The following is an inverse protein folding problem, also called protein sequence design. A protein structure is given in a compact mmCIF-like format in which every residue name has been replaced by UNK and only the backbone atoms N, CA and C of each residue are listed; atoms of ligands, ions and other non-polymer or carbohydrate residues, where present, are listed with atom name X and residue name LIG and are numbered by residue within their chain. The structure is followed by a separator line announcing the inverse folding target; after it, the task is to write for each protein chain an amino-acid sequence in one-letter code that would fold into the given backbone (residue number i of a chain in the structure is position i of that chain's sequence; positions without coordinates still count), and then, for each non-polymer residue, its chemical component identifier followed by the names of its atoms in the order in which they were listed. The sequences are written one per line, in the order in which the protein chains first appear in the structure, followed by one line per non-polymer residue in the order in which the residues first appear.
data_IF_233195993705
#
_entry.id   IF_233195993705
#
_cell.length_a   1.000
_cell.length_b   1.000
_cell.length_c   1.000
_cell.angle_alpha   90.00
_cell.angle_beta   90.00
_cell.angle_gamma   90.00
#
_symmetry.space_group_name_H-M   'P 1'
#
loop_
_entity.id
_entity.type
_entity.pdbx_description
1 polymer ?
#
# COMPACT_ATOMS: atom_id res chain seq x y z
N UNK A 1 -31.49 39.34 13.22
CA UNK A 1 -31.28 37.86 13.18
C UNK A 1 -30.39 37.38 12.39
N UNK A 2 -29.19 36.80 13.01
CA UNK A 2 -27.75 36.49 12.04
C UNK A 2 -28.04 34.77 11.62
N UNK A 3 -28.68 34.80 10.29
CA UNK A 3 -28.75 33.79 9.34
C UNK A 3 -26.72 33.42 9.67
N UNK A 4 -26.90 31.71 9.99
CA UNK A 4 -25.93 31.33 10.25
C UNK A 4 -26.08 29.93 9.11
N UNK A 5 -24.76 29.79 8.48
CA UNK A 5 -24.57 28.57 8.04
C UNK A 5 -24.18 27.04 8.43
N UNK A 6 -24.37 25.91 8.21
CA UNK A 6 -24.76 24.76 9.31
C UNK A 6 -24.06 23.93 8.31
N UNK A 7 -23.00 23.08 8.24
CA UNK A 7 -22.51 22.24 7.31
C UNK A 7 -23.27 20.66 7.48
N UNK A 8 -23.71 20.10 6.85
CA UNK A 8 -24.81 18.89 6.91
C UNK A 8 -23.25 17.03 6.53
N UNK A 9 -23.17 16.94 7.63
CA UNK A 9 -22.36 15.68 7.35
C UNK A 9 -23.22 14.65 7.10
N UNK A 10 -23.86 14.31 5.95
CA UNK A 10 -24.77 13.82 5.70
C UNK A 10 -24.38 12.54 4.67
N UNK A 11 -23.87 11.16 4.89
CA UNK A 11 -23.44 10.07 3.57
C UNK A 11 -24.26 9.39 3.80
N UNK A 12 -24.87 9.44 2.46
CA UNK A 12 -25.83 8.20 2.13
C UNK A 12 -25.28 6.74 1.95
N UNK A 13 -26.04 5.63 2.19
CA UNK A 13 -25.55 4.24 1.82
C UNK A 13 -25.10 4.11 0.55
N UNK A 14 -24.60 3.71 -0.03
CA UNK A 14 -23.98 2.79 -1.32
C UNK A 14 -24.87 2.11 -1.89
N UNK A 15 -25.72 1.50 -2.48
CA UNK A 15 -26.38 0.25 -2.62
C UNK A 15 -25.94 -0.12 -4.72
N UNK A 16 -25.70 -1.27 -4.59
CA UNK A 16 -25.77 -1.77 -6.07
C UNK A 16 -26.05 -3.37 -5.89
N UNK A 17 -26.29 -3.91 -7.18
CA UNK A 17 -26.59 -4.72 -7.43
C UNK A 17 -25.81 -5.89 -7.88
N UNK A 18 -24.88 -5.49 -8.58
CA UNK A 18 -24.16 -6.29 -9.42
C UNK A 18 -22.63 -6.59 -8.99
N UNK A 19 -22.22 -5.42 -7.77
CA UNK A 19 -20.64 -5.25 -8.21
C UNK A 19 -20.28 -3.61 -6.93
N UNK A 20 -19.51 -3.82 -6.16
CA UNK A 20 -19.17 -2.58 -5.68
C UNK A 20 -18.09 -2.94 -5.27
N UNK A 21 -17.28 -1.24 -5.25
CA UNK A 21 -16.08 -1.25 -5.09
C UNK A 21 -15.64 0.12 -3.98
N UNK A 22 -15.01 -0.25 -2.45
CA UNK A 22 -15.12 1.21 -1.40
C UNK A 22 -13.21 1.46 -1.78
N UNK A 23 -13.35 2.60 -1.99
CA UNK A 23 -11.58 3.17 -2.05
C UNK A 23 -11.87 4.57 -2.02
N UNK A 24 -10.48 5.32 -1.74
CA UNK A 24 -10.48 6.46 -2.64
C UNK A 24 -11.04 6.90 -4.09
N UNK A 25 -11.43 7.35 -4.53
CA UNK A 25 -12.25 7.92 -5.46
C UNK A 25 -11.72 7.41 -6.97
N UNK A 26 -10.70 7.26 -7.17
CA UNK A 26 -9.67 7.29 -8.51
C UNK A 26 -9.59 5.91 -8.21
N UNK A 27 -9.19 5.38 -6.96
CA UNK A 27 -8.94 4.01 -6.62
C UNK A 27 -10.39 2.78 -7.14
N UNK A 28 -10.97 3.63 -6.43
CA UNK A 28 -12.76 3.11 -6.76
C UNK A 28 -12.73 2.59 -8.11
N UNK A 29 -13.12 3.67 -8.82
CA UNK A 29 -13.24 3.75 -10.34
C UNK A 29 -11.87 3.11 -11.26
N UNK A 30 -11.12 2.64 -10.70
CA UNK A 30 -10.35 1.99 -11.76
C UNK A 30 -10.41 -0.04 -10.93
N UNK A 31 -10.91 -0.13 -9.58
CA UNK A 31 -11.97 -1.38 -9.70
C UNK A 31 -12.77 -1.44 -10.23
N UNK A 32 -14.23 -0.51 -10.58
CA UNK A 32 -14.96 -0.74 -10.97
C UNK A 32 -14.98 -0.60 -12.51
N UNK A 33 -14.21 -0.21 -12.85
CA UNK A 33 -13.64 -0.43 -14.51
C UNK A 33 -13.32 -1.80 -15.00
N UNK A 34 -12.48 -2.59 -13.69
CA UNK A 34 -12.31 -3.91 -14.03
C UNK A 34 -13.52 -4.94 -13.67
N UNK A 35 -14.74 -4.66 -12.48
CA UNK A 35 -15.90 -5.26 -13.00
C UNK A 35 -16.52 -5.06 -13.53
N UNK A 36 -16.56 -3.92 -14.31
CA UNK A 36 -17.79 -3.52 -15.92
C UNK A 36 -16.64 -4.59 -17.11
N UNK A 37 -15.92 -5.38 -16.80
CA UNK A 37 -14.84 -6.30 -17.87
C UNK A 37 -14.94 -7.55 -17.46
N UNK A 38 -16.09 -7.62 -16.32
CA UNK A 38 -16.09 -8.83 -16.18
C UNK A 38 -15.43 -9.83 -15.13
N UNK A 39 -14.73 -8.72 -14.45
CA UNK A 39 -13.35 -9.18 -13.52
C UNK A 39 -14.34 -9.51 -11.96
N UNK A 40 -13.96 -10.63 -11.84
CA UNK A 40 -14.43 -10.40 -10.11
C UNK A 40 -14.18 -9.67 -9.02
N UNK A 41 -14.49 -9.71 -7.53
CA UNK A 41 -13.83 -8.84 -6.90
C UNK A 41 -13.03 -9.05 -6.28
N UNK A 42 -11.61 -9.88 -6.13
CA UNK A 42 -10.63 -9.97 -6.00
C UNK A 42 -10.01 -9.22 -7.27
N UNK A 43 -10.35 -9.45 -8.42
CA UNK A 43 -9.50 -8.45 -9.99
C UNK A 43 -10.14 -7.14 -9.39
N UNK A 44 -11.26 -6.94 -9.10
CA UNK A 44 -11.79 -5.36 -9.12
C UNK A 44 -10.11 -4.86 -7.33
N UNK A 45 -10.48 -6.38 -6.59
CA UNK A 45 -9.73 -5.24 -4.98
C UNK A 45 -8.13 -5.00 -5.90
N UNK A 46 -7.56 -5.61 -6.69
CA UNK A 46 -6.20 -6.16 -7.23
C UNK A 46 -5.81 -4.40 -8.06
N UNK A 47 -7.11 -4.36 -8.56
CA UNK A 47 -6.88 -3.38 -9.75
C UNK A 47 -6.97 -2.03 -8.68
N UNK A 48 -7.68 -1.86 -8.09
CA UNK A 48 -7.84 -0.75 -6.60
C UNK A 48 -6.96 -0.72 -5.81
N UNK A 49 -6.17 -1.50 -5.36
CA UNK A 49 -4.53 -1.67 -4.72
C UNK A 49 -3.56 -1.50 -5.49
N UNK A 50 -3.05 -1.35 -7.10
CA UNK A 50 -2.20 -0.77 -7.37
C UNK A 50 -3.03 0.81 -7.42
N UNK A 51 -4.09 0.68 -8.22
CA UNK A 51 -4.33 2.40 -8.22
C UNK A 51 -4.05 3.13 -6.83
N UNK A 52 -4.30 2.70 -5.67
CA UNK A 52 -4.34 3.00 -3.98
C UNK A 52 -2.45 3.61 -4.25
N UNK A 53 -1.68 2.31 -4.74
CA UNK A 53 -0.40 2.44 -5.20
C UNK A 53 0.37 4.11 -5.55
N UNK A 54 -0.32 3.91 -6.48
CA UNK A 54 -0.51 5.45 -7.12
C UNK A 54 -0.92 7.32 -6.69
N UNK A 55 -2.26 7.00 -6.55
CA UNK A 55 -3.00 7.85 -5.57
C UNK A 55 -2.56 8.48 -4.73
N UNK A 56 -2.50 7.12 -3.73
CA UNK A 56 -2.73 7.27 -2.00
C UNK A 56 -1.25 7.21 -1.59
N UNK A 57 0.21 7.40 -1.84
CA UNK A 57 1.10 7.31 -1.52
C UNK A 57 1.45 7.40 0.18
N UNK A 58 0.90 8.00 0.62
CA UNK A 58 0.53 7.95 2.45
C UNK A 58 0.43 6.55 3.01
N UNK A 59 0.02 6.04 1.95
CA UNK A 59 -0.84 4.95 2.68
C UNK A 59 -0.58 3.52 2.24
N UNK A 60 -0.26 3.62 0.94
CA UNK A 60 -0.17 2.32 0.01
C UNK A 60 1.20 2.49 -1.19
N UNK A 61 1.56 1.46 -1.63
CA UNK A 61 2.72 1.49 -2.61
C UNK A 61 3.45 0.39 -3.30
N UNK A 62 3.87 0.01 -3.86
CA UNK A 62 5.02 -1.17 -4.18
C UNK A 62 5.85 -1.42 -3.33
N UNK A 63 6.33 -0.95 -2.60
CA UNK A 63 6.87 -1.53 -1.64
C UNK A 63 6.63 -2.01 0.06
N UNK A 64 4.89 -1.97 -0.15
CA UNK A 64 4.51 -2.28 1.24
C UNK A 64 3.92 -3.90 1.41
N UNK A 65 3.53 -4.09 2.19
CA UNK A 65 2.87 -5.67 2.80
C UNK A 65 1.05 -5.34 2.27
N UNK A 66 0.72 -6.86 2.17
CA UNK A 66 -0.42 -7.22 1.97
C UNK A 66 -1.40 -7.99 3.22
N UNK A 67 -2.64 -8.13 3.33
CA UNK A 67 -3.09 -9.20 3.92
C UNK A 67 -4.80 -9.13 3.35
N UNK A 68 -4.98 -10.36 2.53
CA UNK A 68 -5.89 -10.06 1.87
C UNK A 68 -6.85 -11.54 2.33
N UNK A 69 -8.55 -11.03 2.53
CA UNK A 69 -9.20 -12.25 2.60
C UNK A 69 -10.44 -11.76 1.68
N UNK A 70 -10.45 -13.15 1.55
CA UNK A 70 -10.72 -13.57 -0.47
C UNK A 70 -12.05 -14.49 -0.01
N UNK A 71 -14.00 -13.92 0.19
CA UNK A 71 -14.87 -14.73 -0.20
C UNK A 71 -15.55 -15.19 -1.24
N UNK A 72 -15.56 -16.15 -2.12
CA UNK A 72 -15.71 -16.63 -3.28
C UNK A 72 -16.27 -18.16 -3.27
N UNK A 73 -17.28 -18.30 -3.88
CA UNK A 73 -18.68 -19.26 -4.08
C UNK A 73 -18.38 -19.91 -2.75
N UNK A 74 -18.68 -19.66 -1.15
CA UNK A 74 -19.03 -20.84 -0.43
C UNK A 74 -16.91 -21.01 0.16
N UNK A 75 -16.21 -20.57 -0.36
CA UNK A 75 -15.24 -20.75 -0.33
C UNK A 75 -14.24 -19.48 0.34
N UNK A 76 -13.36 -19.48 1.65
CA UNK A 76 -12.37 -18.37 2.10
C UNK A 76 -10.74 -18.59 1.66
N UNK A 77 -10.63 -17.48 1.47
CA UNK A 77 -8.98 -18.12 1.55
C UNK A 77 -8.25 -16.44 1.74
N UNK A 78 -7.08 -16.91 2.93
CA UNK A 78 -6.62 -15.57 2.76
C UNK A 78 -4.83 -15.72 2.48
N UNK A 79 -4.37 -14.53 2.14
CA UNK A 79 -3.07 -14.65 1.64
C UNK A 79 -2.68 -13.80 2.16
N UNK A 80 -1.46 -13.48 2.82
CA UNK A 80 -0.70 -13.39 3.69
C UNK A 80 0.78 -12.70 2.74
N UNK A 81 1.08 -11.43 2.79
CA UNK A 81 1.85 -10.51 2.32
C UNK A 81 2.71 -9.97 3.00
N UNK A 82 2.63 -10.18 4.34
CA UNK A 82 3.39 -9.63 5.54
C UNK A 82 5.03 -9.59 5.12
N UNK A 83 6.01 -8.68 5.39
CA UNK A 83 7.30 -8.08 4.94
C UNK A 83 8.09 -9.20 5.80
N UNK A 84 9.80 -9.41 5.47
CA UNK A 84 10.58 -10.00 6.04
C UNK A 84 11.78 -9.39 6.36
N UNK A 85 12.15 -9.34 7.49
CA UNK A 85 13.35 -8.80 8.28
C UNK A 85 14.38 -9.31 7.15
N UNK A 86 15.08 -8.25 6.86
CA UNK A 86 16.77 -9.13 5.75
C UNK A 86 17.56 -10.05 6.87
N UNK A 87 17.84 -10.96 6.05
CA UNK A 87 18.96 -11.84 6.60
C UNK A 87 19.98 -11.20 7.22
N UNK A 88 20.29 -10.06 6.88
CA UNK A 88 21.58 -9.28 7.50
C UNK A 88 21.43 -8.77 8.55
N UNK A 89 19.62 -9.30 9.24
CA UNK A 89 19.40 -8.43 10.15
C UNK A 89 20.41 -8.99 11.87
N UNK A 90 19.99 -8.21 12.70
CA UNK A 90 20.95 -8.85 13.98
C UNK A 90 20.41 -7.64 14.95
N UNK A 91 19.92 -8.29 16.47
CA UNK A 91 19.46 -7.88 17.52
C UNK A 91 20.40 -6.24 17.73
N UNK A 92 21.63 -6.57 17.90
CA UNK A 92 22.67 -5.23 18.14
C UNK A 92 22.63 -4.21 17.07
N UNK A 93 22.10 -4.20 15.60
CA UNK A 93 22.29 -3.18 14.65
C UNK A 93 21.19 -2.03 15.20
N UNK A 94 20.38 -1.62 15.83
CA UNK A 94 19.92 -0.38 16.39
C UNK A 94 20.26 -0.30 17.91
N UNK A 95 20.93 1.46 17.73
CA UNK A 95 21.63 1.48 19.05
C UNK A 95 20.06 2.24 19.87
N UNK A 96 19.98 1.85 21.05
CA UNK A 96 19.14 2.38 21.84
C UNK A 96 19.24 3.78 22.18
N UNK A 97 18.71 5.06 22.16
CA UNK A 97 18.76 6.45 22.49
C UNK A 97 18.87 6.32 23.66
N UNK A 98 18.42 5.63 24.69
CA UNK A 98 18.32 5.36 26.24
C UNK A 98 17.46 6.03 26.95
N UNK A 99 16.92 5.81 28.10
CA UNK A 99 15.98 6.10 29.35
C UNK A 99 14.55 5.81 28.42
N UNK A 100 13.51 6.43 29.13
CA UNK A 100 12.58 5.72 28.80
C UNK A 100 11.40 6.65 27.43
N UNK A 101 12.54 7.02 26.76
CA UNK A 101 11.84 7.66 25.63
C UNK A 101 11.12 6.93 23.84
N UNK A 102 10.13 6.52 23.99
CA UNK A 102 9.44 5.82 22.92
C UNK A 102 8.93 6.73 21.86
N UNK A 103 9.37 6.04 20.41
CA UNK A 103 8.86 6.55 19.22
C UNK A 103 8.21 5.63 18.63
N UNK A 104 7.78 6.26 17.53
CA UNK A 104 7.22 5.69 16.07
C UNK A 104 5.54 5.59 16.85
N UNK A 105 4.57 5.07 15.69
CA UNK A 105 3.04 5.28 16.48
C UNK A 105 3.08 3.51 17.25
N UNK A 106 3.66 2.69 17.56
CA UNK A 106 3.74 1.75 18.33
C UNK A 106 4.14 2.24 19.67
N UNK A 107 4.85 2.93 19.77
CA UNK A 107 5.30 3.39 21.45
C UNK A 107 6.80 2.44 21.76
N UNK A 108 7.26 1.73 20.73
CA UNK A 108 8.62 1.15 20.66
C UNK A 108 9.94 1.65 21.46
N UNK A 109 10.64 1.14 22.40
CA UNK A 109 11.66 1.73 22.47
C UNK A 109 12.31 2.72 21.72
N UNK A 110 12.64 3.81 22.24
CA UNK A 110 13.53 5.49 21.13
C UNK A 110 15.03 4.59 20.42
N UNK A 111 15.13 4.64 19.59
CA UNK A 111 16.44 3.96 18.68
C UNK A 111 17.37 5.47 18.11
N UNK A 112 18.75 5.58 18.48
CA UNK A 112 19.50 6.88 18.23
C UNK A 112 19.26 7.22 16.54
N UNK A 113 18.87 8.38 16.20
CA UNK A 113 18.54 8.95 14.68
C UNK A 113 17.75 8.42 14.09
N UNK A 114 16.53 7.63 14.65
CA UNK A 114 15.62 7.08 14.34
C UNK A 114 15.45 5.89 13.13
N UNK A 115 16.89 4.99 13.09
CA UNK A 115 17.05 4.47 11.88
C UNK A 115 16.62 3.13 11.79
N UNK A 116 15.70 2.63 12.69
CA UNK A 116 15.02 2.08 12.40
C UNK A 116 13.68 2.36 11.76
N UNK A 117 13.06 3.61 11.72
CA UNK A 117 11.97 4.40 11.42
C UNK A 117 12.07 4.95 9.66
N UNK A 118 13.35 5.71 9.78
CA UNK A 118 13.50 6.22 8.65
C UNK A 118 15.00 5.97 8.36
N UNK A 119 15.12 5.48 7.13
CA UNK A 119 16.38 5.67 6.33
C UNK A 119 16.75 4.24 5.64
N UNK A 120 18.14 3.72 5.62
CA UNK A 120 18.12 1.85 4.50
C UNK A 120 17.86 1.06 5.23
N UNK A 121 18.06 1.11 6.52
CA UNK A 121 18.01 0.11 7.69
C UNK A 121 16.48 0.01 8.01
N UNK A 122 15.63 0.89 8.00
CA UNK A 122 14.03 0.78 8.42
C UNK A 122 13.33 -0.37 7.09
N UNK A 123 14.14 -0.47 6.30
CA UNK A 123 13.25 -1.18 5.20
C UNK A 123 13.68 -3.12 5.24
N UNK A 124 12.62 -3.17 4.56
CA UNK A 124 12.54 -5.47 4.81
C UNK A 124 11.52 -5.45 3.34
N UNK A 125 11.88 -6.56 3.17
CA UNK A 125 11.53 -7.53 2.04
C UNK A 125 10.03 -6.88 1.77
N UNK A 126 9.55 -6.50 0.45
CA UNK A 126 7.74 -5.83 0.27
C UNK A 126 7.29 -7.10 0.26
N UNK A 127 5.97 -7.65 0.48
CA UNK A 127 5.37 -8.70 0.25
C UNK A 127 4.24 -8.33 -0.39
N UNK A 128 3.72 -7.15 -0.91
CA UNK A 128 2.30 -6.62 -1.63
C UNK A 128 2.31 -7.83 -2.45
N UNK A 129 2.83 -7.43 -3.68
CA UNK A 129 3.12 -7.85 -4.86
C UNK A 129 3.23 -9.42 -5.40
N UNK A 130 3.66 -10.39 -3.77
CA UNK A 130 3.59 -11.33 -4.25
C UNK A 130 2.30 -12.35 -3.65
N UNK A 131 1.96 -11.66 -2.82
CA UNK A 131 0.53 -11.68 -1.99
C UNK A 131 -0.60 -11.35 -2.97
N UNK A 132 -0.50 -10.45 -4.30
CA UNK A 132 -1.49 -9.82 -5.16
C UNK A 132 -1.62 -10.98 -6.20
N UNK A 133 -0.34 -11.69 -6.85
CA UNK A 133 -0.33 -12.81 -7.66
C UNK A 133 -0.47 -13.98 -7.02
N UNK A 134 0.19 -13.97 -6.09
CA UNK A 134 -0.30 -15.42 -5.59
C UNK A 134 -1.90 -15.77 -5.13
N UNK A 135 -2.83 -14.55 -4.86
CA UNK A 135 -3.71 -14.37 -4.88
C UNK A 135 -4.90 -14.56 -6.35
N UNK A 136 -4.28 -13.69 -7.15
CA UNK A 136 -4.72 -13.79 -8.68
C UNK A 136 -4.75 -15.12 -9.34
N UNK A 137 -3.32 -15.91 -9.32
CA UNK A 137 -3.53 -17.07 -9.44
C UNK A 137 -4.27 -18.02 -9.14
N UNK A 138 -4.49 -18.33 -7.66
CA UNK A 138 -5.52 -19.05 -7.33
C UNK A 138 -7.00 -18.54 -7.30
N UNK A 139 -7.40 -17.30 -7.39
CA UNK A 139 -8.71 -17.08 -7.28
C UNK A 139 -9.25 -15.72 -8.27
N UNK A 140 -8.01 -15.58 -9.47
CA UNK A 140 -8.18 -14.02 -10.10
C UNK A 140 -9.36 -14.55 -11.18
N UNK A 141 -9.46 -13.99 -12.11
CA UNK A 141 -10.42 -14.46 -13.31
C UNK A 141 -10.01 -13.03 -15.00
N UNK A 142 -9.73 -12.09 -14.60
CA UNK A 142 -9.14 -11.45 -15.97
C UNK A 142 -7.51 -11.46 -15.95
N UNK A 143 -7.05 -11.26 -17.00
CA UNK A 143 -5.57 -11.18 -17.01
C UNK A 143 -4.96 -10.15 -16.26
N UNK A 144 -3.61 -11.05 -15.85
CA UNK A 144 -2.72 -10.01 -14.75
C UNK A 144 -2.33 -8.84 -14.99
N UNK A 145 -1.87 -8.78 -16.53
CA UNK A 145 -1.61 -7.79 -17.28
C UNK A 145 -2.53 -6.43 -16.61
N UNK A 146 -3.76 -7.07 -17.33
CA UNK A 146 -5.30 -6.04 -17.17
C UNK A 146 -5.27 -5.65 -15.84
N UNK A 147 -5.11 -5.84 -14.81
CA UNK A 147 -5.64 -5.04 -13.37
C UNK A 147 -4.59 -4.07 -13.26
N UNK A 148 -3.41 -3.96 -13.99
CA UNK A 148 -2.36 -3.10 -13.83
C UNK A 148 -2.26 -1.68 -14.48
N UNK A 149 -3.48 -1.61 -15.78
CA UNK A 149 -3.70 -0.62 -17.06
C UNK A 149 -4.40 1.02 -15.98
N UNK A 150 -5.46 0.61 -15.57
CA UNK A 150 -5.60 1.67 -14.52
C UNK A 150 -4.70 2.26 -13.89
N UNK A 151 -3.71 2.06 -12.89
CA UNK A 151 -2.48 2.54 -12.75
C UNK A 151 -1.25 3.05 -13.27
N UNK A 152 -1.55 1.82 -14.28
CA UNK A 152 -0.54 2.61 -15.43
C UNK A 152 -0.97 3.72 -15.71
N UNK A 153 -1.75 4.04 -16.23
CA UNK A 153 -2.53 5.41 -16.88
C UNK A 153 -2.68 6.50 -15.75
N UNK A 154 -3.18 6.07 -14.98
CA UNK A 154 -2.84 6.96 -13.48
C UNK A 154 -1.47 7.68 -13.23
N UNK A 155 -0.92 7.03 -13.39
CA UNK A 155 0.57 7.04 -13.33
C UNK A 155 1.48 7.86 -14.17
N UNK A 156 1.11 7.38 -15.63
CA UNK A 156 2.02 8.32 -16.90
C UNK A 156 1.22 9.18 -16.96
N UNK A 157 -0.36 9.34 -17.20
CA UNK A 157 -0.79 10.74 -17.22
C UNK A 157 -0.96 11.69 -16.65
N UNK A 158 -1.54 11.27 -15.19
CA UNK A 158 -0.93 12.10 -14.38
C UNK A 158 -2.41 12.10 -13.31
N UNK A 159 -2.57 12.62 -12.23
CA UNK A 159 -4.16 12.80 -11.46
C UNK A 159 -3.85 13.90 -10.49
N UNK A 160 -4.71 14.50 -10.10
CA UNK A 160 -5.36 15.89 -9.27
C UNK A 160 -5.18 15.35 -8.38
N UNK A 161 -4.07 16.07 -7.47
CA UNK A 161 -3.74 15.84 -5.70
C UNK A 161 -5.11 16.33 -5.20
N UNK A 162 -5.44 15.68 -3.93
CA UNK A 162 -6.31 16.26 -3.16
C UNK A 162 -6.20 17.12 -2.16
N UNK A 163 -6.47 17.91 -1.71
CA UNK A 163 -6.29 18.58 -0.54
C UNK A 163 -5.14 17.82 0.94
N UNK A 164 -5.97 16.82 1.01
CA UNK A 164 -6.00 15.82 2.11
C UNK A 164 -4.09 15.52 2.23
N UNK A 165 -3.95 14.84 0.53
CA UNK A 165 -2.67 14.58 0.58
C UNK A 165 -1.39 15.49 0.02
N UNK A 166 -2.14 17.02 0.08
CA UNK A 166 -1.20 18.01 -0.50
C UNK A 166 -0.58 18.29 1.03
N UNK A 167 -1.65 18.52 2.51
CA UNK A 167 -1.80 19.12 3.22
C UNK A 167 -0.46 17.63 3.81
N UNK A 168 -0.92 16.55 3.85
CA UNK A 168 0.15 15.85 4.98
C UNK A 168 1.76 15.70 4.17
N UNK A 169 1.77 16.04 2.31
CA UNK A 169 3.14 16.30 1.80
C UNK A 169 3.89 17.59 2.99
N UNK A 170 3.30 18.17 2.70
CA UNK A 170 3.30 19.49 3.83
C UNK A 170 3.77 19.47 4.80
N UNK A 171 2.82 18.61 5.49
CA UNK A 171 3.33 18.35 7.17
C UNK A 171 4.88 17.41 7.23
N UNK A 172 4.77 16.64 6.18
CA UNK A 172 5.77 15.71 6.19
C UNK A 172 7.44 16.35 5.27
N UNK A 173 7.30 17.60 4.65
CA UNK A 173 8.30 18.45 4.36
C UNK A 173 9.45 18.14 4.04
N UNK A 174 9.62 18.24 5.29
CA UNK A 174 10.91 18.28 5.92
C UNK A 174 11.66 17.09 6.15
N UNK A 175 11.07 15.68 6.42
CA UNK A 175 11.40 14.58 6.11
C UNK A 175 11.81 14.44 4.90
N UNK A 176 10.85 14.39 3.70
CA UNK A 176 10.64 14.21 2.37
C UNK A 176 11.97 14.86 1.58
N UNK A 177 12.12 15.95 2.41
CA UNK A 177 13.21 17.34 1.10
C UNK A 177 14.98 16.27 1.61
N UNK A 178 14.69 15.48 2.44
CA UNK A 178 16.00 14.59 2.86
C UNK A 178 16.15 13.81 1.46
N UNK A 179 15.58 13.03 0.74
CA UNK A 179 15.64 12.75 -0.32
C UNK A 179 15.26 13.24 -1.73
N UNK A 180 16.38 13.19 -2.21
CA UNK A 180 16.15 13.77 -3.77
C UNK A 180 14.95 13.71 -4.51
N UNK A 181 14.99 12.50 -4.99
CA UNK A 181 13.99 11.46 -5.49
C UNK A 181 12.62 12.01 -4.51
N UNK A 182 12.32 11.77 -2.88
CA UNK A 182 11.05 11.82 -2.89
C UNK A 182 10.64 13.37 -2.68
N UNK A 183 11.67 14.01 -2.82
CA UNK A 183 11.75 15.67 -3.42
C UNK A 183 10.87 16.29 -4.53
N UNK A 184 11.49 15.68 -5.79
CA UNK A 184 11.26 15.49 -7.04
C UNK A 184 10.52 15.14 -7.96
N UNK A 185 9.49 13.63 -6.88
CA UNK A 185 8.72 13.14 -7.63
C UNK A 185 6.57 13.81 -6.39
N UNK A 186 7.23 14.42 -5.02
CA UNK A 186 5.93 14.73 -4.32
C UNK A 186 5.93 15.88 -4.64
N UNK A 187 6.95 16.70 -4.63
CA UNK A 187 6.83 18.46 -5.03
C UNK A 187 7.43 19.12 -6.10
N UNK A 188 6.57 19.76 -6.48
CA UNK A 188 6.62 20.60 -7.48
C UNK A 188 7.36 22.13 -7.14
N UNK A 189 8.36 22.46 -7.63
CA UNK A 189 9.81 23.59 -7.16
C UNK A 189 9.86 23.37 -5.66
N UNK A 190 10.04 22.74 -5.38
CA UNK A 190 9.92 22.42 -3.62
C UNK A 190 8.54 22.91 -2.70
N UNK A 191 7.55 22.78 -3.06
CA UNK A 191 6.52 23.47 -2.56
C UNK A 191 5.33 22.21 -3.45
N UNK A 192 4.53 21.75 -2.09
CA UNK A 192 3.34 20.78 -2.38
C UNK A 192 2.76 20.73 -3.44
N UNK A 193 2.22 19.94 -3.98
CA UNK A 193 1.01 20.16 -5.56
C UNK A 193 -0.31 20.92 -5.47
N UNK A 194 -0.38 22.22 -5.89
CA UNK A 194 -1.79 22.76 -5.97
C UNK A 194 -2.99 21.39 -5.99
N UNK A 195 -3.97 21.49 -4.99
CA UNK A 195 -5.00 21.11 -5.04
C UNK A 195 -5.98 21.42 -5.83
N UNK A 196 -7.36 21.50 -6.11
CA UNK A 196 -8.23 21.76 -6.06
C UNK A 196 -8.64 23.09 -5.45
N UNK A 197 -8.92 24.59 -5.27
CA UNK A 197 -9.10 25.23 -4.96
C UNK A 197 -10.12 26.36 -5.04
N UNK A 198 -10.37 26.20 -6.55
CA UNK A 198 -11.51 27.11 -7.10
C UNK A 198 -10.82 28.24 -7.75
N UNK A 199 -9.75 28.83 -7.32
CA UNK A 199 -8.90 30.21 -7.32
C UNK A 199 -7.87 30.07 -8.65
N UNK A 200 -7.45 28.97 -8.49
CA UNK A 200 -5.94 28.47 -9.95
C UNK A 200 -6.20 27.46 -10.30
N UNK A 201 -6.02 26.86 -11.19
CA UNK A 201 -5.87 25.29 -12.36
C UNK A 201 -5.67 24.90 -10.95
N UNK A 202 -5.42 23.16 -10.63
CA UNK A 202 -5.11 22.67 -9.49
C UNK A 202 -3.68 21.93 -10.65
N UNK A 203 -2.82 21.29 -10.09
CA UNK A 203 -1.80 20.61 -10.38
C UNK A 203 -1.55 19.34 -10.67
N UNK A 204 -1.21 18.33 -11.85
CA UNK A 204 -1.40 17.05 -11.73
C UNK A 204 0.51 16.30 -11.26
N UNK A 205 -0.08 15.70 -10.38
CA UNK A 205 1.40 14.79 -10.03
C UNK A 205 1.09 13.42 -10.86
N UNK A 206 2.47 13.40 -11.39
CA UNK A 206 2.95 12.15 -12.56
C UNK A 206 3.89 11.54 -11.95
N UNK A 207 3.93 10.57 -12.29
CA UNK A 207 5.13 9.40 -11.96
C UNK A 207 5.49 8.61 -13.39
N UNK A 208 6.05 8.88 -14.36
CA UNK A 208 6.60 8.26 -15.17
C UNK A 208 7.17 6.79 -15.05
N UNK A 209 7.91 6.81 -13.96
CA UNK A 209 8.99 6.04 -13.50
C UNK A 209 8.36 4.99 -12.73
N UNK A 210 7.05 5.36 -12.06
CA UNK A 210 6.31 4.08 -11.18
C UNK A 210 5.54 3.65 -12.64
N UNK A 211 5.15 4.32 -13.20
CA UNK A 211 4.29 3.75 -14.19
C UNK A 211 4.81 2.73 -15.01
N UNK A 212 6.47 3.24 -15.47
CA UNK A 212 7.09 1.96 -16.26
C UNK A 212 7.41 0.73 -15.22
N UNK A 213 7.71 0.73 -14.03
CA UNK A 213 7.89 -0.32 -12.90
C UNK A 213 5.83 -1.08 -12.67
N UNK A 214 5.33 -0.36 -12.94
CA UNK A 214 3.77 -1.44 -13.26
C UNK A 214 3.58 -2.03 -14.31
N UNK A 215 3.98 -1.54 -15.99
CA UNK A 215 4.20 -1.78 -17.22
C UNK A 215 5.37 -3.64 -16.51
N UNK A 216 6.10 -3.42 -15.90
CA UNK A 216 7.17 -4.01 -15.76
C UNK A 216 6.69 -5.67 -14.90
N UNK A 217 5.94 -4.75 -14.17
CA UNK A 217 5.16 -6.12 -12.88
C UNK A 217 3.79 -6.76 -13.79
N UNK A 218 3.06 -6.15 -15.04
CA UNK A 218 2.51 -6.74 -15.59
C UNK A 218 2.70 -7.40 -16.94
N UNK A 219 4.08 -7.44 -17.29
CA UNK A 219 4.46 -8.25 -18.36
C UNK A 219 5.11 -9.16 -17.21
N UNK A 220 6.07 -9.49 -16.27
CA UNK A 220 6.82 -10.07 -16.08
C UNK A 220 6.32 -10.86 -14.79
N UNK A 221 5.47 -10.37 -14.20
CA UNK A 221 4.30 -10.97 -12.92
C UNK A 221 5.70 -10.47 -11.38
N UNK A 222 4.88 -10.88 -10.63
CA UNK A 222 6.20 -10.61 -9.55
C UNK A 222 7.53 -11.05 -9.33
N UNK A 223 8.06 -11.87 -10.01
CA UNK A 223 9.38 -11.97 -10.58
C UNK A 223 10.00 -10.56 -10.63
N UNK A 224 9.50 -9.64 -11.40
CA UNK A 224 10.29 -8.45 -11.93
C UNK A 224 10.69 -7.82 -10.37
N UNK A 225 9.64 -7.99 -9.46
CA UNK A 225 9.97 -7.50 -7.92
C UNK A 225 11.19 -8.23 -7.38
N UNK A 226 11.05 -9.34 -7.51
CA UNK A 226 12.01 -10.17 -6.46
C UNK A 226 12.91 -10.46 -7.09
N UNK A 227 13.32 -11.22 -7.99
CA UNK A 227 14.36 -11.97 -8.50
C UNK A 227 14.73 -10.97 -10.00
N UNK A 228 13.81 -10.24 -10.01
CA UNK A 228 14.13 -9.58 -11.49
C UNK A 228 14.69 -7.68 -11.25
N UNK A 229 14.69 -7.08 -12.63
CA UNK A 229 14.82 -5.32 -12.26
C UNK A 229 14.80 -4.34 -10.88
N UNK A 230 13.64 -4.34 -11.06
CA UNK A 230 13.12 -3.67 -9.95
C UNK A 230 13.51 -4.12 -8.92
N UNK A 231 13.85 -5.29 -7.99
CA UNK A 231 14.39 -5.73 -6.77
C UNK A 231 15.91 -5.54 -7.03
N UNK A 232 16.16 -5.54 -8.15
CA UNK A 232 17.98 -5.11 -8.31
C UNK A 232 17.92 -3.86 -7.80
N UNK A 233 17.07 -3.02 -8.49
CA UNK A 233 17.08 -1.58 -8.29
C UNK A 233 17.27 -1.04 -6.99
N UNK A 234 16.30 -1.62 -6.30
CA UNK A 234 16.13 -1.50 -4.74
C UNK A 234 16.89 -1.81 -3.68
N UNK A 235 17.59 -2.96 -4.17
CA UNK A 235 19.00 -3.96 -3.23
C UNK A 235 20.30 -2.52 -4.06
N UNK A 236 19.95 -2.21 -4.67
CA UNK A 236 21.56 -1.66 -5.30
C UNK A 236 21.24 0.10 -4.63
N UNK A 237 20.38 0.78 -4.76
CA UNK A 237 19.80 2.02 -4.22
C UNK A 237 20.24 2.11 -2.35
N UNK A 238 19.83 0.82 -1.85
CA UNK A 238 19.60 0.88 -0.48
C UNK A 238 21.44 0.55 -0.18
N UNK A 239 21.68 -0.28 -0.70
CA UNK A 239 23.18 -0.35 0.02
C UNK A 239 23.92 0.44 -0.59
N UNK A 240 23.88 1.92 -1.87
CA UNK A 240 24.34 2.89 -1.88
C UNK A 240 24.47 3.83 -0.27
N UNK A 241 23.16 3.90 0.20
CA UNK A 241 22.96 4.34 1.68
C UNK A 241 23.39 3.64 2.60
N UNK A 242 23.75 2.47 2.41
CA UNK A 242 24.34 1.83 3.78
C UNK A 242 23.58 0.79 4.24
N UNK A 243 21.85 0.15 3.71
CA UNK A 243 21.21 -0.72 4.11
C UNK A 243 22.05 -1.87 3.76
N UNK A 244 21.00 -2.78 4.55
CA UNK A 244 21.69 -4.73 4.68
C UNK A 244 20.34 -5.27 3.93
N UNK A 245 19.64 -4.60 3.62
CA UNK A 245 19.08 -5.52 2.04
C UNK A 245 19.82 -5.86 1.32
N UNK A 246 19.88 -7.50 0.64
CA UNK A 246 20.22 -7.63 -0.35
C UNK A 246 19.94 -8.66 -1.19
N UNK A 247 20.50 -8.90 -2.01
CA UNK A 247 19.07 -10.24 -3.92
C UNK A 247 18.65 -11.65 -3.04
N UNK A 248 19.49 -12.14 -1.74
CA UNK A 248 19.24 -12.92 -1.63
C UNK A 248 17.90 -13.34 -0.68
N UNK A 249 17.87 -12.07 0.33
CA UNK A 249 16.47 -11.64 0.88
C UNK A 249 15.62 -11.63 -0.14
N UNK A 250 15.36 -10.40 -0.96
CA UNK A 250 14.53 -10.71 -2.38
C UNK A 250 14.20 -12.19 -3.01
N UNK A 251 15.28 -13.02 -3.36
CA UNK A 251 14.94 -14.08 -3.95
C UNK A 251 14.23 -15.19 -2.83
N UNK A 252 14.80 -15.17 -1.66
CA UNK A 252 14.04 -15.92 -0.85
C UNK A 252 12.86 -15.53 -0.33
N UNK A 253 12.39 -14.61 -0.70
CA UNK A 253 10.66 -14.03 -0.10
C UNK A 253 9.75 -14.61 -0.72
N UNK A 254 8.75 -15.55 -0.12
CA UNK A 254 7.34 -15.91 -0.15
C UNK A 254 6.26 -15.44 0.27
N UNK A 255 5.09 -15.16 -0.29
CA UNK A 255 3.94 -14.99 0.28
C UNK A 255 3.12 -16.07 1.05
N UNK A 256 2.39 -16.32 1.45
CA UNK A 256 1.77 -17.47 2.17
C UNK A 256 0.18 -17.59 1.82
N UNK A 257 -0.37 -18.32 1.79
CA UNK A 257 -1.59 -19.01 2.10
C UNK A 257 -2.47 -19.48 3.47
N UNK A 258 -1.90 -18.72 4.51
CA UNK A 258 -2.29 -19.50 5.42
C UNK A 258 -4.09 -19.83 5.58
N UNK A 259 -4.34 -20.98 6.61
CA UNK A 259 -6.03 -20.85 7.09
C UNK A 259 -6.43 -19.70 7.40
N UNK A 260 -7.27 -19.15 7.64
CA UNK A 260 -7.97 -17.89 7.47
C UNK A 260 -8.86 -18.24 8.97
N UNK A 261 -8.08 -16.99 10.09
CA UNK A 261 -8.86 -17.29 11.46
C UNK A 261 -10.64 -16.99 11.36
N UNK A 262 -10.90 -17.69 12.15
CA UNK A 262 -12.25 -17.86 11.96
C UNK A 262 -13.45 -17.80 13.57
N UNK A 263 -13.95 -16.89 13.49
CA UNK A 263 -15.03 -17.03 14.73
C UNK A 263 -16.04 -16.69 15.00
N UNK A 264 -16.84 -17.54 15.96
CA UNK A 264 -18.12 -16.91 15.78
C UNK A 264 -18.09 -15.84 17.26
N UNK A 265 -19.57 -14.36 16.68
CA UNK A 265 -19.71 -13.66 17.22
C UNK A 265 -21.13 -13.62 16.96
N UNK A 266 -21.80 -13.25 18.42
CA UNK A 266 -23.43 -13.41 17.93
C UNK A 266 -23.94 -13.84 17.00
N UNK A 267 -23.90 -15.11 16.88
CA UNK A 267 -24.85 -15.67 15.72
C UNK A 267 -23.90 -15.47 14.07
N UNK A 268 -22.98 -14.40 14.14
CA UNK A 268 -22.23 -14.40 12.86
C UNK A 268 -21.11 -15.34 12.80
N UNK A 269 -20.36 -15.80 11.79
CA UNK A 269 -19.18 -15.69 11.23
C UNK A 269 -18.20 -14.61 10.93
N UNK A 270 -17.20 -14.50 11.63
CA UNK A 270 -16.54 -13.71 11.53
C UNK A 270 -14.83 -14.01 10.81
N UNK A 271 -14.78 -13.39 9.89
CA UNK A 271 -13.35 -13.81 9.12
C UNK A 271 -11.80 -12.90 9.38
N UNK A 272 -10.89 -13.27 9.68
CA UNK A 272 -9.73 -12.23 9.71
C UNK A 272 -8.37 -12.83 9.49
N UNK A 273 -7.81 -12.51 9.13
CA UNK A 273 -6.09 -12.60 9.08
C UNK A 273 -5.82 -13.16 9.97
N UNK A 274 -4.93 -14.45 9.82
CA UNK A 274 -4.28 -15.50 11.17
C UNK A 274 -3.02 -14.37 11.29
N UNK A 275 -2.34 -15.19 12.02
CA UNK A 275 -0.29 -14.89 12.25
C UNK A 275 -0.02 -13.77 12.69
N UNK A 276 1.18 -12.75 12.40
CA UNK A 276 1.26 -11.49 12.54
C UNK A 276 1.32 -10.32 12.19
N UNK A 277 -0.60 -10.43 12.35
CA UNK A 277 -1.68 -9.12 11.94
C UNK A 277 -2.51 -8.59 13.03
N UNK A 278 -3.41 -7.82 13.04
CA UNK A 278 -4.65 -7.40 13.54
C UNK A 278 -5.70 -8.16 14.25
N UNK A 279 -5.57 -9.51 12.83
CA UNK A 279 -6.58 -10.18 12.94
C UNK A 279 -7.11 -11.18 14.73
N UNK A 280 -5.71 -11.61 14.76
CA UNK A 280 -5.91 -12.43 16.13
C UNK A 280 -5.85 -11.49 17.41
N UNK A 281 -5.88 -10.29 17.62
CA UNK A 281 -6.69 -9.19 18.31
C UNK A 281 -7.82 -8.91 18.54
N UNK A 282 -8.48 -8.98 17.01
CA UNK A 282 -9.93 -8.46 16.60
C UNK A 282 -10.37 -9.87 17.00
N UNK A 283 -10.11 -11.02 16.77
CA UNK A 283 -10.85 -12.20 17.62
C UNK A 283 -10.74 -12.52 18.72
N UNK A 284 -9.79 -11.85 19.75
CA UNK A 284 -9.57 -12.59 20.94
C UNK A 284 -10.71 -11.53 21.58
N UNK A 285 -10.84 -10.04 21.09
CA UNK A 285 -11.79 -8.96 21.41
C UNK A 285 -13.18 -9.62 21.64
N UNK A 286 -13.57 -10.09 19.93
CA UNK A 286 -15.19 -10.70 19.85
C UNK A 286 -15.60 -11.74 21.34
N UNK A 287 -14.17 -12.47 21.89
CA UNK A 287 -14.59 -13.77 22.59
C UNK A 287 -14.39 -13.50 24.31
N UNK A 288 -14.37 -12.11 24.25
CA UNK A 288 -14.50 -11.27 25.49
C UNK A 288 -15.51 -10.96 25.71
#
# INVERSE_FOLDING_TARGET
MGTRSEWRFTRTEAVAATGMVTADPLPAEAGVEILREGGNALDAALATAFALGVTSPIGSGLGGIAGLVVWREGRVASFDGSTRAPLGARETMFELAGGDARSGMYGWPSVTGETNVEGPLSVSVPGAIAAYELAHRRMGKLPWARLFEPAIRLARDGFVMDWYATLIFGAYAARLHRSAEAKRVYFKDGAPYRPQTGFEPPERMRQPELARSLEVLARDGASAMYDGEIGAAIVEDLRAQGGILNRDDFATYRAAEPSPLTVRYRGHRVVTMPGLSGGPTVARALEL
#
